data_IF_422488826330
#
_entry.id   IF_422488826330
#
_cell.length_a   1.000
_cell.length_b   1.000
_cell.length_c   1.000
_cell.angle_alpha   90.00
_cell.angle_beta   90.00
_cell.angle_gamma   90.00
#
_symmetry.space_group_name_H-M   'P 1'
#
loop_
_entity.id
_entity.type
_entity.pdbx_description
1 polymer ?
#
# COMPACT_ATOMS: atom_id res chain seq x y z
N UNK A 1 -26.27 -19.31 -11.16
CA UNK A 1 -25.02 -18.99 -11.89
C UNK A 1 -24.34 -17.83 -11.84
N UNK A 2 -25.05 -16.33 -11.04
CA UNK A 2 -24.07 -15.17 -11.52
C UNK A 2 -23.38 -15.51 -10.14
N UNK A 3 -24.36 -15.90 -8.66
CA UNK A 3 -23.62 -15.64 -7.33
C UNK A 3 -22.22 -16.58 -7.54
N UNK A 4 -22.18 -17.69 -8.18
CA UNK A 4 -20.55 -18.10 -8.13
C UNK A 4 -19.57 -17.50 -8.60
N UNK A 5 -20.03 -16.47 -9.69
CA UNK A 5 -18.93 -15.64 -10.45
C UNK A 5 -18.61 -13.98 -9.69
N UNK A 6 -19.15 -13.70 -8.38
CA UNK A 6 -19.28 -12.50 -7.80
C UNK A 6 -17.81 -13.41 -6.64
N UNK A 7 -18.39 -14.46 -6.16
CA UNK A 7 -17.37 -14.79 -5.01
C UNK A 7 -15.17 -14.54 -5.41
N UNK A 8 -15.45 -14.68 -6.63
CA UNK A 8 -13.56 -14.42 -6.83
C UNK A 8 -13.09 -13.34 -7.11
N UNK A 9 -14.49 -12.27 -6.99
CA UNK A 9 -14.40 -11.02 -7.31
C UNK A 9 -13.95 -10.40 -5.97
N UNK A 10 -13.85 -10.92 -5.03
CA UNK A 10 -14.17 -10.59 -3.65
C UNK A 10 -13.49 -11.19 -2.78
N UNK A 11 -12.42 -10.49 -1.54
CA UNK A 11 -11.29 -11.28 -0.66
C UNK A 11 -12.41 -10.81 0.62
N UNK A 12 -12.22 -11.86 1.99
CA UNK A 12 -12.47 -12.02 2.58
C UNK A 12 -11.15 -11.95 4.17
N UNK A 13 -11.30 -11.06 4.78
CA UNK A 13 -10.19 -11.29 5.58
C UNK A 13 -10.90 -11.04 7.01
N UNK A 14 -10.54 -12.07 7.95
CA UNK A 14 -11.08 -12.56 9.21
C UNK A 14 -9.79 -11.70 10.15
N UNK A 15 -10.36 -11.78 11.71
CA UNK A 15 -9.31 -11.01 12.74
C UNK A 15 -8.04 -11.98 12.53
N UNK A 16 -7.20 -11.38 13.03
CA UNK A 16 -5.27 -11.61 12.63
C UNK A 16 -5.35 -12.73 14.24
N UNK A 17 -4.64 -13.90 13.97
CA UNK A 17 -4.40 -14.73 14.42
C UNK A 17 -3.55 -14.75 16.07
N UNK A 18 -2.35 -13.72 16.16
CA UNK A 18 -1.16 -13.69 17.04
C UNK A 18 -0.71 -12.69 17.47
N UNK A 19 -1.67 -11.50 17.47
CA UNK A 19 -0.92 -9.95 17.42
C UNK A 19 -2.32 -9.74 18.61
N UNK A 20 -1.96 -8.45 19.16
CA UNK A 20 -2.93 -7.47 20.31
C UNK A 20 -3.86 -6.95 19.42
N UNK A 21 -5.10 -7.01 20.54
CA UNK A 21 -5.96 -6.50 19.89
C UNK A 21 -6.83 -6.96 18.33
N UNK A 22 -6.64 -8.02 18.54
CA UNK A 22 -6.96 -8.58 16.98
C UNK A 22 -8.34 -8.89 16.77
N UNK A 23 -9.37 -8.70 17.62
CA UNK A 23 -10.69 -8.29 17.37
C UNK A 23 -10.90 -7.24 16.72
N UNK A 24 -10.53 -6.61 16.51
CA UNK A 24 -10.18 -5.03 16.26
C UNK A 24 -9.59 -5.03 14.78
N UNK A 25 -8.97 -6.11 14.49
CA UNK A 25 -7.96 -5.72 12.97
C UNK A 25 -8.85 -5.37 11.80
N UNK A 26 -10.09 -6.27 11.30
CA UNK A 26 -11.07 -5.92 10.28
C UNK A 26 -11.44 -4.30 10.66
N UNK A 27 -11.85 -4.06 11.81
CA UNK A 27 -12.40 -2.63 11.42
C UNK A 27 -11.22 -1.47 11.29
N UNK A 28 -10.06 -1.68 12.10
CA UNK A 28 -8.89 -1.15 12.10
C UNK A 28 -8.95 -0.90 10.17
N UNK A 29 -8.61 -2.14 9.71
CA UNK A 29 -8.35 -2.27 8.14
C UNK A 29 -9.36 -1.46 7.24
N UNK A 30 -10.67 -1.46 8.29
CA UNK A 30 -11.86 -0.83 6.73
C UNK A 30 -11.93 1.03 7.30
N UNK A 31 -11.28 1.17 8.51
CA UNK A 31 -11.44 2.73 8.74
C UNK A 31 -10.45 3.13 8.34
N UNK A 32 -8.84 2.32 8.17
CA UNK A 32 -8.41 3.60 7.73
C UNK A 32 -8.33 3.54 6.04
N UNK A 33 -8.70 2.75 5.52
CA UNK A 33 -9.24 2.55 4.38
C UNK A 33 -10.23 3.59 4.12
N UNK A 34 -11.26 3.81 4.69
CA UNK A 34 -12.27 4.58 4.19
C UNK A 34 -11.46 6.21 4.91
N UNK A 35 -10.89 6.26 5.83
CA UNK A 35 -9.81 7.42 6.06
C UNK A 35 -9.40 7.76 4.92
N UNK A 36 -8.56 7.18 4.51
CA UNK A 36 -7.48 7.32 3.08
C UNK A 36 -8.26 7.91 1.29
N UNK A 37 -9.48 7.34 1.68
CA UNK A 37 -10.30 7.73 0.48
C UNK A 37 -10.84 8.68 0.48
N UNK A 38 -11.64 8.95 1.67
CA UNK A 38 -12.66 9.97 1.81
C UNK A 38 -12.17 11.20 2.47
N UNK A 39 -11.00 11.04 3.39
CA UNK A 39 -10.19 12.35 3.88
C UNK A 39 -9.44 13.05 2.80
N UNK A 40 -8.12 11.90 2.48
CA UNK A 40 -7.18 12.41 1.96
C UNK A 40 -7.30 11.90 0.41
N UNK A 41 -8.83 11.31 0.00
CA UNK A 41 -8.86 11.58 -1.29
C UNK A 41 -7.39 10.62 -2.36
N UNK A 42 -7.12 9.48 -1.59
CA UNK A 42 -5.94 8.45 -1.88
C UNK A 42 -7.07 7.42 -2.69
N UNK A 43 -6.86 7.43 -3.98
CA UNK A 43 -7.91 6.10 -4.41
C UNK A 43 -7.54 4.81 -3.74
N UNK A 44 -8.54 4.17 -2.97
CA UNK A 44 -8.45 2.81 -2.87
C UNK A 44 -9.29 1.71 -3.10
N UNK A 45 -9.17 0.33 -2.77
CA UNK A 45 -9.73 -0.59 -3.13
C UNK A 45 -11.05 -0.66 -2.49
N UNK A 46 -12.36 -0.86 -2.87
CA UNK A 46 -13.92 -0.47 -2.51
C UNK A 46 -13.65 -1.69 -1.70
N UNK A 47 -14.22 -1.41 -0.79
CA UNK A 47 -14.32 -2.25 0.90
C UNK A 47 -15.36 -2.09 1.78
N UNK A 48 -15.73 -3.17 2.70
CA UNK A 48 -16.79 -3.09 3.74
C UNK A 48 -16.20 -3.40 4.89
N UNK A 49 -17.01 -3.29 6.32
CA UNK A 49 -16.80 -4.32 7.29
C UNK A 49 -17.95 -4.78 7.04
N UNK A 50 -17.93 -6.64 7.47
CA UNK A 50 -19.47 -7.11 7.54
C UNK A 50 -19.30 -7.73 8.88
N UNK A 51 -20.22 -8.47 9.07
CA UNK A 51 -20.45 -9.92 10.54
C UNK A 51 -20.46 -10.87 10.09
N UNK A 52 -20.23 -11.64 10.88
CA UNK A 52 -20.50 -13.08 10.85
C UNK A 52 -21.96 -13.47 11.74
N UNK A 53 -22.47 -14.40 11.76
CA UNK A 53 -23.43 -14.56 12.72
C UNK A 53 -23.63 -14.58 14.23
N UNK A 54 -22.51 -14.81 14.53
CA UNK A 54 -21.69 -14.97 16.03
C UNK A 54 -21.54 -13.55 16.13
N UNK A 55 -21.95 -12.08 15.85
CA UNK A 55 -21.37 -11.16 15.42
C UNK A 55 -19.52 -10.82 15.46
N UNK A 56 -19.21 -11.70 15.12
CA UNK A 56 -17.22 -11.78 14.73
C UNK A 56 -17.04 -10.79 13.03
N UNK A 57 -16.96 -9.50 13.38
CA UNK A 57 -16.29 -8.90 12.30
C UNK A 57 -15.51 -9.70 11.27
N UNK A 58 -15.94 -8.96 9.93
CA UNK A 58 -14.68 -9.26 8.84
C UNK A 58 -14.46 -8.19 8.18
N UNK A 59 -13.55 -7.90 7.46
CA UNK A 59 -13.10 -6.89 6.32
C UNK A 59 -13.28 -7.61 5.05
N UNK A 60 -14.55 -6.65 4.35
CA UNK A 60 -14.15 -7.47 2.86
C UNK A 60 -13.95 -6.48 2.00
N UNK A 61 -13.19 -6.57 1.19
CA UNK A 61 -12.52 -6.05 -0.30
C UNK A 61 -12.82 -6.80 -1.21
N UNK A 62 -13.17 -5.55 -2.65
CA UNK A 62 -13.64 -6.14 -4.00
C UNK A 62 -12.27 -5.93 -4.66
N UNK A 63 -12.02 -7.20 -5.32
CA UNK A 63 -10.86 -7.12 -6.45
C UNK A 63 -10.57 -6.31 -7.32
N UNK A 64 -10.23 -4.71 -7.74
CA UNK A 64 -10.03 -4.11 -8.57
C UNK A 64 -9.17 -4.56 -9.66
N UNK A 65 -8.69 -5.75 -9.54
CA UNK A 65 -7.50 -6.28 -10.98
C UNK A 65 -8.81 -7.29 -11.78
N UNK A 66 -9.84 -7.62 -11.43
CA UNK A 66 -10.82 -7.89 -12.25
C UNK A 66 -12.12 -7.10 -12.63
N UNK A 67 -12.26 -6.93 -14.06
CA UNK A 67 -13.61 -5.74 -14.17
C UNK A 67 -14.61 -6.69 -14.25
N UNK A 68 -15.94 -6.79 -14.00
CA UNK A 68 -17.45 -6.67 -14.36
C UNK A 68 -17.78 -7.58 -15.18
N UNK A 69 -17.51 -7.60 -16.64
CA UNK A 69 -17.42 -8.44 -16.99
C UNK A 69 -16.46 -9.99 -16.83
N UNK A 70 -15.55 -9.89 -15.96
CA UNK A 70 -14.52 -10.83 -16.02
C UNK A 70 -13.21 -10.80 -16.03
N UNK A 71 -13.20 -10.23 -16.95
CA UNK A 71 -11.66 -9.96 -17.63
C UNK A 71 -10.79 -9.69 -16.53
N UNK A 72 -9.65 -10.85 -16.44
CA UNK A 72 -8.64 -10.20 -15.48
C UNK A 72 -7.48 -9.26 -16.15
N UNK A 73 -7.12 -7.85 -15.35
CA UNK A 73 -6.44 -7.19 -15.69
C UNK A 73 -4.72 -7.64 -14.81
N UNK A 74 -4.29 -7.08 -15.82
CA UNK A 74 -2.58 -7.82 -14.94
C UNK A 74 -2.01 -6.62 -13.48
N UNK A 75 -1.84 -7.40 -12.95
CA UNK A 75 -1.59 -7.01 -11.35
C UNK A 75 0.21 -7.35 -10.94
N UNK A 76 1.11 -6.51 -10.80
CA UNK A 76 2.24 -6.95 -10.36
C UNK A 76 2.75 -6.25 -9.54
N UNK A 77 2.95 -6.54 -8.13
CA UNK A 77 3.62 -5.78 -7.04
C UNK A 77 5.14 -5.22 -7.50
N UNK A 78 5.46 -4.21 -6.64
CA UNK A 78 7.02 -3.58 -6.60
C UNK A 78 7.81 -4.50 -6.38
N UNK A 79 7.76 -5.91 -5.51
CA UNK A 79 8.81 -6.71 -5.06
C UNK A 79 9.33 -7.36 -6.48
N UNK A 80 8.22 -8.00 -7.60
CA UNK A 80 8.20 -8.39 -8.50
C UNK A 80 8.48 -7.89 -9.88
N UNK A 81 8.01 -6.38 -10.09
CA UNK A 81 8.88 -5.47 -10.93
C UNK A 81 10.33 -5.31 -10.69
N UNK A 82 11.12 -5.25 -9.78
CA UNK A 82 12.37 -4.87 -9.10
C UNK A 82 12.80 -6.40 -9.26
N UNK A 83 12.32 -7.50 -9.65
CA UNK A 83 12.83 -8.81 -9.72
C UNK A 83 13.17 -9.60 -8.39
N UNK A 84 12.66 -8.95 -6.95
CA UNK A 84 13.22 -9.50 -6.20
C UNK A 84 12.42 -10.74 -5.03
N UNK A 85 12.91 -11.36 -4.65
CA UNK A 85 12.26 -12.89 -3.92
C UNK A 85 12.95 -13.47 -3.09
N UNK A 86 11.93 -14.10 -2.30
CA UNK A 86 13.02 -14.78 -1.09
C UNK A 86 13.79 -15.66 -1.62
N UNK A 87 13.72 -16.08 -2.77
CA UNK A 87 15.11 -17.05 -3.27
C UNK A 87 16.30 -16.63 -3.87
N UNK A 88 16.12 -14.39 -4.10
CA UNK A 88 17.28 -14.25 -4.23
C UNK A 88 17.24 -13.46 -3.36
N UNK A 89 16.65 -12.98 -2.59
CA UNK A 89 17.34 -11.41 -1.07
C UNK A 89 16.64 -12.16 -0.37
N UNK A 90 16.40 -13.31 0.12
CA UNK A 90 15.92 -14.14 1.26
C UNK A 90 15.02 -13.58 1.79
N UNK A 91 14.42 -14.20 3.56
CA UNK A 91 12.82 -14.02 4.06
C UNK A 91 12.19 -12.57 3.82
N UNK A 92 13.46 -11.67 4.46
CA UNK A 92 12.80 -10.73 4.33
C UNK A 92 12.65 -9.39 3.46
N UNK A 93 12.72 -9.95 2.28
CA UNK A 93 12.99 -9.47 0.42
C UNK A 93 12.23 -7.96 1.20
N UNK A 94 10.93 -8.30 0.70
CA UNK A 94 9.94 -6.96 0.28
C UNK A 94 9.90 -6.19 1.43
N UNK A 95 11.06 -5.91 2.40
CA UNK A 95 11.24 -4.76 3.66
C UNK A 95 12.63 -4.20 3.45
N UNK A 96 13.60 -5.06 3.11
CA UNK A 96 15.05 -4.83 3.18
C UNK A 96 15.73 -4.25 1.88
N UNK A 97 15.24 -4.56 0.91
CA UNK A 97 15.77 -4.47 -0.46
C UNK A 97 15.67 -2.85 -1.11
N UNK A 98 14.52 -2.31 -1.37
CA UNK A 98 14.03 -1.33 -1.90
C UNK A 98 13.94 -0.15 -0.54
N UNK A 99 14.23 0.98 -0.88
CA UNK A 99 13.61 2.33 -0.45
C UNK A 99 12.46 2.79 -1.27
N UNK A 100 11.76 3.82 -0.98
CA UNK A 100 10.25 4.62 -1.23
C UNK A 100 11.23 5.54 -2.14
N UNK A 101 12.31 5.72 -2.74
CA UNK A 101 12.53 6.37 -3.71
C UNK A 101 12.97 5.39 -5.15
N UNK A 102 13.54 4.17 -4.75
CA UNK A 102 13.49 3.15 -5.45
C UNK A 102 12.03 2.87 -6.30
N UNK A 103 11.62 2.91 -5.18
CA UNK A 103 9.92 2.49 -5.58
C UNK A 103 9.32 3.62 -6.48
N UNK A 104 9.80 4.53 -6.58
CA UNK A 104 9.07 5.89 -7.06
C UNK A 104 10.04 5.53 -8.70
N UNK A 105 10.95 5.37 -8.62
CA UNK A 105 11.62 5.21 -10.43
C UNK A 105 11.19 3.79 -10.76
N UNK A 106 10.65 2.57 -10.21
CA UNK A 106 10.12 1.77 -11.10
C UNK A 106 8.45 2.72 -11.59
N UNK A 107 7.69 3.34 -10.83
CA UNK A 107 6.55 3.78 -11.36
C UNK A 107 7.30 4.56 -12.54
N UNK A 108 8.08 5.73 -12.42
CA UNK A 108 8.57 5.96 -13.91
C UNK A 108 9.56 5.32 -15.18
N UNK A 109 9.63 3.74 -14.74
CA UNK A 109 10.12 3.07 -15.80
C UNK A 109 8.59 2.30 -16.46
N UNK A 110 7.54 2.38 -15.64
CA UNK A 110 6.27 1.29 -16.42
C UNK A 110 5.29 2.10 -16.30
N UNK A 111 5.15 3.12 -16.34
CA UNK A 111 3.98 4.16 -16.53
C UNK A 111 4.26 5.35 -17.07
N UNK A 112 3.34 5.47 -18.22
CA UNK A 112 3.39 6.58 -19.46
C UNK A 112 2.93 7.66 -18.69
N UNK A 113 2.06 8.28 -18.10
CA UNK A 113 2.04 9.15 -17.03
C UNK A 113 2.73 9.30 -16.00
N UNK A 114 3.86 8.59 -15.83
CA UNK A 114 4.22 8.73 -14.43
C UNK A 114 4.29 9.48 -13.72
N UNK A 115 4.42 11.28 -13.96
CA UNK A 115 4.02 12.08 -13.13
C UNK A 115 2.93 12.22 -12.37
N UNK A 116 1.60 11.94 -12.76
CA UNK A 116 0.28 11.79 -11.75
C UNK A 116 0.33 10.38 -10.78
N UNK A 117 1.15 9.20 -10.94
CA UNK A 117 1.20 8.08 -10.68
C UNK A 117 2.37 8.32 -9.23
N UNK A 118 3.61 8.91 -9.99
CA UNK A 118 4.32 9.26 -8.68
C UNK A 118 3.35 10.57 -7.31
N UNK A 119 2.91 11.28 -7.84
CA UNK A 119 2.31 12.32 -6.99
C UNK A 119 1.08 11.20 -6.11
N UNK A 120 0.53 9.98 -6.37
CA UNK A 120 -0.36 9.62 -5.99
C UNK A 120 0.50 8.85 -4.82
N UNK A 121 1.49 8.26 -5.72
CA UNK A 121 2.57 7.33 -4.76
C UNK A 121 3.07 7.98 -3.73
N UNK A 122 3.35 9.26 -3.64
CA UNK A 122 4.18 10.25 -2.59
C UNK A 122 2.98 10.10 -1.59
N UNK A 123 1.61 10.85 -1.77
CA UNK A 123 0.52 10.82 -1.20
C UNK A 123 0.12 9.76 0.11
N UNK A 124 0.39 8.14 -0.77
CA UNK A 124 -0.12 7.43 0.03
C UNK A 124 1.13 7.04 1.17
N UNK A 125 2.72 7.18 0.86
CA UNK A 125 3.68 7.04 1.19
C UNK A 125 3.64 8.05 2.58
N UNK A 126 3.11 9.15 2.66
CA UNK A 126 2.93 10.15 3.84
C UNK A 126 2.02 9.75 4.74
N UNK A 127 0.73 9.18 3.94
CA UNK A 127 -0.48 8.45 4.42
C UNK A 127 0.36 7.31 5.72
N UNK A 128 0.41 6.38 4.45
CA UNK A 128 1.08 4.92 5.54
C UNK A 128 1.92 5.78 6.76
N UNK A 129 2.81 6.25 6.98
CA UNK A 129 3.77 7.00 7.53
C UNK A 129 2.60 7.97 8.95
N UNK A 130 2.03 8.59 8.39
CA UNK A 130 0.82 9.20 9.82
C UNK A 130 0.55 8.19 10.53
N UNK A 131 -0.40 7.39 9.28
CA UNK A 131 -1.46 6.25 10.01
C UNK A 131 -0.37 5.52 10.59
N UNK A 132 0.82 5.33 10.37
CA UNK A 132 2.00 4.19 11.42
C UNK A 132 1.30 2.98 10.45
N UNK A 133 1.35 2.31 9.42
CA UNK A 133 1.37 1.15 8.08
C UNK A 133 2.94 0.91 8.48
N UNK A 134 3.08 0.15 9.62
CA UNK A 134 4.52 -0.25 9.54
C UNK A 134 4.27 -1.36 8.49
N UNK A 135 3.37 -1.99 7.77
CA UNK A 135 3.57 -2.94 6.79
C UNK A 135 3.79 -2.81 5.56
N UNK A 136 3.09 -1.47 5.20
CA UNK A 136 3.91 -1.03 3.94
C UNK A 136 5.12 -1.12 3.17
N UNK A 137 5.59 -2.52 2.65
CA UNK A 137 6.40 -3.34 2.41
C UNK A 137 6.07 -2.84 0.29
N UNK A 138 6.98 -3.62 -0.22
CA UNK A 138 6.94 -3.64 -1.36
C UNK A 138 5.98 -4.27 -2.34
N UNK A 139 5.46 -4.97 -1.71
CA UNK A 139 4.42 -6.15 -2.42
C UNK A 139 2.86 -5.37 -2.07
N UNK A 140 2.83 -4.02 -1.00
CA UNK A 140 1.56 -3.62 -0.76
C UNK A 140 1.42 -2.76 -1.50
N UNK A 141 2.26 -2.66 -2.56
CA UNK A 141 2.06 -1.56 -3.90
C UNK A 141 2.04 -2.34 -5.41
N UNK A 142 1.52 -1.80 -5.83
CA UNK A 142 1.45 -2.51 -7.15
C UNK A 142 1.24 -1.93 -8.71
N UNK A 143 1.48 -1.68 -9.66
CA UNK A 143 0.89 -1.62 -11.35
C UNK A 143 -0.31 -2.34 -11.49
N UNK A 144 -1.32 -1.83 -11.84
CA UNK A 144 -2.36 -2.02 -12.64
C UNK A 144 -2.17 -1.63 -14.01
N UNK A 145 -2.95 -2.99 -14.79
CA UNK A 145 -3.13 -2.54 -16.69
C UNK A 145 -4.53 -1.85 -16.28
N UNK A 146 -4.57 -0.57 -17.27
CA UNK A 146 -5.73 -0.35 -17.51
C UNK A 146 -6.63 -0.61 -18.88
N UNK A 147 -7.87 -0.53 -19.14
CA UNK A 147 -8.51 -1.17 -20.27
C UNK A 147 -7.86 -0.49 -21.90
N UNK A 148 -7.07 -0.08 -21.29
CA UNK A 148 -6.41 0.82 -22.99
C UNK A 148 -4.91 -0.21 -22.78
N UNK A 149 -4.62 -0.92 -22.27
CA UNK A 149 -2.65 -1.39 -21.81
C UNK A 149 -2.46 -0.54 -21.43
N UNK A 150 -2.50 0.34 -20.53
CA UNK A 150 -1.20 1.58 -20.15
C UNK A 150 -1.07 0.63 -18.49
N UNK A 151 -0.08 1.03 -18.03
CA UNK A 151 -0.31 0.78 -16.50
C UNK A 151 -0.53 2.23 -15.72
N UNK A 152 -0.88 1.85 -14.29
CA UNK A 152 -1.05 2.80 -13.46
C UNK A 152 -0.46 2.32 -11.85
N UNK A 153 -0.67 3.58 -11.03
CA UNK A 153 -0.26 2.84 -9.50
C UNK A 153 -2.09 2.16 -9.54
N UNK A 154 -1.85 1.05 -8.71
CA UNK A 154 -2.89 0.56 -8.33
C UNK A 154 -3.50 1.24 -6.95
N UNK A 155 -4.90 0.80 -6.98
CA UNK A 155 -6.17 1.33 -5.57
C UNK A 155 -5.09 0.86 -4.33
N UNK A 156 -4.81 1.77 -3.25
CA UNK A 156 -4.30 1.66 -2.21
C UNK A 156 -5.12 0.29 -1.59
N UNK A 157 -4.61 -0.68 -1.05
CA UNK A 157 -4.35 -1.95 -0.32
C UNK A 157 -4.22 -2.37 0.92
N UNK A 158 -4.28 -2.90 1.69
CA UNK A 158 -3.94 -3.55 2.96
C UNK A 158 -3.59 -2.12 3.68
N UNK A 159 -4.11 -1.02 4.02
CA UNK A 159 -4.12 -0.02 5.05
C UNK A 159 -4.98 -0.52 6.20
N UNK A 160 -3.68 -0.17 7.51
CA UNK A 160 -4.26 -0.54 8.63
C UNK A 160 -3.09 0.25 9.35
N UNK A 161 -3.65 0.42 10.52
CA UNK A 161 -2.51 1.03 11.82
C UNK A 161 -2.02 0.40 12.64
N UNK A 162 -0.76 -0.83 12.20
CA UNK A 162 0.27 -1.60 12.65
C UNK A 162 0.90 -1.49 14.62
N UNK A 163 0.54 -0.17 14.86
CA UNK A 163 0.43 0.20 16.46
C UNK A 163 -0.39 -0.53 17.15
N UNK A 164 -1.56 -0.35 16.73
CA UNK A 164 -3.00 -0.74 17.29
C UNK A 164 -2.49 -2.46 18.13
N UNK A 165 -1.73 -3.27 16.79
CA UNK A 165 -1.42 -4.63 17.00
C UNK A 165 -0.23 -5.17 17.69
N UNK A 166 0.81 -4.01 17.01
CA UNK A 166 2.08 -4.11 17.27
C UNK A 166 2.75 -2.80 18.11
N UNK A 167 2.73 -2.89 19.05
CA UNK A 167 3.18 -1.42 19.80
C UNK A 167 4.39 -0.81 19.70
N UNK A 168 5.49 -1.34 19.11
CA UNK A 168 6.85 -1.40 18.90
C UNK A 168 6.99 -1.31 17.46
N UNK A 169 5.91 -1.77 16.81
CA UNK A 169 6.19 -1.74 15.55
C UNK A 169 7.14 -0.21 14.39
N UNK A 170 7.08 -0.70 13.83
CA UNK A 170 8.13 0.51 13.12
C UNK A 170 7.12 1.31 12.10
N UNK A 171 7.30 2.73 11.88
CA UNK A 171 6.30 3.46 11.00
C UNK A 171 6.72 3.58 9.69
N UNK A 172 8.27 3.13 9.19
CA UNK A 172 8.04 2.61 7.94
C UNK A 172 8.31 0.98 7.78
N UNK A 173 7.72 0.34 6.86
CA UNK A 173 7.72 -0.78 6.58
C UNK A 173 9.24 -1.02 5.87
N UNK A 174 9.76 -0.32 5.29
CA UNK A 174 11.09 -0.13 4.59
C UNK A 174 11.96 0.23 5.56
N UNK A 175 13.24 -1.02 5.98
CA UNK A 175 14.08 -0.74 6.50
C UNK A 175 15.14 0.53 5.87
N UNK A 176 15.15 0.82 4.19
CA UNK A 176 15.91 1.29 4.01
C UNK A 176 15.08 3.00 3.77
N UNK A 177 14.38 3.22 4.25
CA UNK A 177 13.01 4.39 4.28
C UNK A 177 13.11 5.34 3.11
N UNK A 178 13.00 6.60 2.79
CA UNK A 178 12.62 7.24 2.30
C UNK A 178 13.71 7.69 0.49
N UNK A 179 15.21 7.09 1.35
CA UNK A 179 16.21 7.60 0.10
C UNK A 179 17.12 6.38 -0.27
N UNK A 180 17.68 6.60 -1.41
CA UNK A 180 18.25 5.40 -1.67
C UNK A 180 19.98 5.19 -0.88
N UNK A 181 20.36 6.14 -0.25
CA UNK A 181 21.58 6.28 0.86
C UNK A 181 21.19 5.95 1.71
N UNK A 182 19.78 6.28 2.62
CA UNK A 182 19.43 5.98 3.64
C UNK A 182 19.53 4.23 4.29
N UNK A 183 19.93 4.07 5.22
CA UNK A 183 19.47 3.29 5.91
C UNK A 183 18.94 3.37 7.57
N UNK A 184 17.66 3.29 7.39
CA UNK A 184 16.56 3.89 8.68
C UNK A 184 17.09 2.89 9.77
N UNK A 185 18.37 3.29 10.48
CA UNK A 185 19.05 2.58 12.03
C UNK A 185 18.10 2.29 12.97
N UNK A 186 16.98 2.41 12.76
CA UNK A 186 16.08 1.92 13.82
C UNK A 186 15.21 3.55 14.15
N UNK A 187 15.70 4.40 13.17
CA UNK A 187 15.12 6.05 14.04
C UNK A 187 14.23 6.18 13.05
N UNK A 188 13.13 5.82 13.37
CA UNK A 188 12.03 6.24 12.04
C UNK A 188 11.15 7.55 12.99
N UNK A 189 11.62 7.77 14.23
CA UNK A 189 10.79 9.08 14.89
C UNK A 189 11.72 10.27 14.57
N UNK A 190 12.61 10.12 13.44
CA UNK A 190 13.43 11.39 13.29
C UNK A 190 12.83 11.88 11.83
N UNK A 191 12.05 11.52 10.91
CA UNK A 191 11.40 11.96 10.17
C UNK A 191 10.41 12.63 10.18
N UNK A 192 10.65 14.00 9.42
CA UNK A 192 10.15 14.96 9.48
C UNK A 192 9.50 15.51 8.48
N UNK A 193 8.54 16.58 8.47
CA UNK A 193 8.24 17.30 7.21
C UNK A 193 9.06 17.47 6.02
N UNK A 194 10.62 17.71 6.49
CA UNK A 194 11.63 18.43 5.44
C UNK A 194 12.09 17.27 5.03
N UNK A 195 12.17 16.03 5.00
CA UNK A 195 12.74 14.93 4.57
C UNK A 195 11.82 14.44 3.89
N UNK A 196 10.15 14.45 3.96
CA UNK A 196 8.74 14.28 2.92
C UNK A 196 9.08 15.17 1.67
N UNK A 197 9.29 16.83 2.19
CA UNK A 197 9.76 17.65 1.23
C UNK A 197 10.92 17.02 0.25
N UNK A 198 12.04 16.76 0.78
CA UNK A 198 13.33 16.59 0.07
C UNK A 198 12.97 14.81 -0.88
N UNK A 199 12.00 14.01 -0.14
CA UNK A 199 11.83 13.10 -0.96
C UNK A 199 10.68 13.52 -2.26
N UNK A 200 9.84 14.06 -2.17
CA UNK A 200 9.03 15.03 -2.78
C UNK A 200 9.65 15.15 -4.05
N UNK A 201 10.48 16.18 -3.70
CA UNK A 201 11.38 16.83 -5.07
C UNK A 201 12.31 15.72 -5.65
N UNK A 202 12.87 14.89 -4.97
CA UNK A 202 13.88 13.76 -5.22
C UNK A 202 13.51 12.64 -6.33
N UNK A 203 12.16 12.65 -6.14
CA UNK A 203 11.58 11.45 -6.76
C UNK A 203 10.60 12.18 -8.51
N UNK A 204 10.99 13.78 -8.52
CA UNK A 204 10.52 14.62 -9.48
C UNK A 204 8.98 15.00 -9.44
N UNK A 205 8.50 15.84 -8.22
CA UNK A 205 7.66 16.16 -7.97
C UNK A 205 8.06 17.79 -8.06
N UNK A 206 7.10 18.47 -8.67
CA UNK A 206 6.93 20.24 -8.76
C UNK A 206 7.34 20.42 -7.13
N UNK A 207 8.09 21.41 -6.74
CA UNK A 207 8.10 22.13 -5.08
C UNK A 207 7.34 22.47 -5.00
N UNK A 208 6.11 23.18 -5.92
CA UNK A 208 5.08 23.92 -5.75
C UNK A 208 3.80 22.69 -5.27
N UNK A 209 3.73 21.91 -5.90
CA UNK A 209 2.80 20.67 -5.38
C UNK A 209 3.33 19.72 -4.05
N UNK A 210 4.14 20.00 -4.11
CA UNK A 210 5.14 18.89 -2.18
C UNK A 210 4.58 19.70 -1.64
N UNK A 211 4.42 21.16 -1.16
CA UNK A 211 3.99 21.83 -0.24
C UNK A 211 2.59 21.92 -0.12
N UNK A 212 1.71 21.32 -0.92
CA UNK A 212 0.44 21.34 -0.83
C UNK A 212 -0.18 20.39 -0.35
#
# INVERSE_FOLDING_TARGET
SSAASDVYKRQLKTKLSEYANKEISPANEHLTMQIASQVYNIPTAANGLCFFQNDEPAYITRRFDIAPNGRKFRKEDFASLAGISKGNKGPNYKYDVLSYEEMADIIKQYVSASSVEVLKFFRLVIFNFLFSNGDAHAKNFSLLETPSGDFILAPAYDLLNTRLHIFDDHVFALQRGLFKENTLNGNDGAVTGKEFIEFGIRIGIPPKRVHK
#
